data_IF_787854282042
#
_entry.id   IF_787854282042
#
_cell.length_a   1.000
_cell.length_b   1.000
_cell.length_c   1.000
_cell.angle_alpha   90.00
_cell.angle_beta   90.00
_cell.angle_gamma   90.00
#
_symmetry.space_group_name_H-M   'P 1'
#
loop_
_entity.id
_entity.type
_entity.pdbx_description
1 polymer ?
#
# COMPACT_ATOMS: atom_id res chain seq x y z
N UNK A 1 25.89 -67.29 35.22
CA UNK A 1 26.69 -65.74 34.38
C UNK A 1 25.28 -65.05 33.58
N UNK A 2 24.58 -63.92 33.84
CA UNK A 2 23.99 -63.01 32.47
C UNK A 2 24.85 -62.74 31.61
N UNK A 3 24.50 -62.73 30.60
CA UNK A 3 24.78 -62.12 29.58
C UNK A 3 24.94 -60.15 29.76
N UNK A 4 26.40 -60.16 29.21
CA UNK A 4 26.61 -58.74 29.07
C UNK A 4 26.53 -57.97 27.50
N UNK A 5 25.50 -57.01 28.01
CA UNK A 5 24.96 -56.01 26.72
C UNK A 5 25.85 -55.43 25.66
N UNK A 6 26.44 -55.67 24.72
CA UNK A 6 27.04 -55.74 23.55
C UNK A 6 27.10 -54.09 23.17
N UNK A 7 28.20 -53.18 23.47
CA UNK A 7 28.04 -52.21 23.18
C UNK A 7 27.71 -51.20 21.86
N UNK A 8 27.22 -52.03 20.79
CA UNK A 8 26.59 -51.55 19.46
C UNK A 8 25.69 -50.79 19.49
N UNK A 9 24.60 -51.20 20.57
CA UNK A 9 23.25 -50.77 20.90
C UNK A 9 23.01 -49.27 21.20
N UNK A 10 23.86 -49.14 21.98
CA UNK A 10 23.77 -47.45 22.34
C UNK A 10 23.96 -46.39 21.19
N UNK A 11 25.26 -46.82 20.92
CA UNK A 11 25.66 -45.75 19.05
C UNK A 11 24.71 -46.06 18.04
N UNK A 12 23.88 -46.69 17.96
CA UNK A 12 22.71 -46.51 17.23
C UNK A 12 21.29 -45.71 17.50
N UNK A 13 20.90 -46.07 19.09
CA UNK A 13 20.14 -45.29 19.38
C UNK A 13 20.64 -43.80 19.48
N UNK A 14 21.80 -43.23 19.42
CA UNK A 14 22.64 -41.96 19.72
C UNK A 14 22.80 -41.01 18.63
N UNK A 15 23.01 -42.29 17.11
CA UNK A 15 22.73 -41.20 16.23
C UNK A 15 21.56 -41.16 15.72
N UNK A 16 20.24 -42.28 15.99
CA UNK A 16 19.11 -42.29 15.89
C UNK A 16 18.22 -41.00 16.48
N UNK A 17 18.78 -40.27 17.57
CA UNK A 17 18.19 -39.63 18.83
C UNK A 17 18.88 -37.74 17.91
N UNK A 18 20.14 -38.30 17.20
CA UNK A 18 20.96 -36.73 16.75
C UNK A 18 20.22 -36.93 15.46
N UNK A 19 19.83 -37.82 14.64
CA UNK A 19 19.37 -37.64 13.23
C UNK A 19 17.50 -37.06 13.53
N UNK A 20 16.51 -37.43 14.46
CA UNK A 20 15.41 -36.93 14.89
C UNK A 20 15.57 -35.37 15.48
N UNK A 21 16.50 -35.50 16.24
CA UNK A 21 16.70 -33.62 16.85
C UNK A 21 17.41 -32.59 15.53
N UNK A 22 18.06 -33.44 14.52
CA UNK A 22 18.49 -32.55 13.17
C UNK A 22 17.10 -32.44 12.51
N UNK A 23 16.00 -33.22 12.37
CA UNK A 23 14.60 -33.20 11.58
C UNK A 23 13.92 -31.98 12.21
N UNK A 24 14.12 -31.63 13.48
CA UNK A 24 12.87 -30.55 13.87
C UNK A 24 13.43 -29.48 13.84
N UNK A 25 14.73 -29.32 13.64
CA UNK A 25 15.43 -27.57 13.36
C UNK A 25 15.04 -26.96 12.34
N UNK A 26 14.20 -27.44 11.10
CA UNK A 26 14.18 -27.41 10.15
C UNK A 26 12.18 -26.35 9.57
N UNK A 27 12.11 -26.17 10.47
CA UNK A 27 10.78 -25.26 10.29
C UNK A 27 11.40 -23.91 10.72
N UNK A 28 12.43 -23.60 10.13
CA UNK A 28 12.83 -21.58 9.83
C UNK A 28 12.05 -21.82 9.01
N UNK A 29 10.24 -20.46 9.34
CA UNK A 29 10.12 -20.25 8.43
C UNK A 29 10.84 -19.78 7.44
N UNK A 30 10.68 -20.21 6.12
CA UNK A 30 10.48 -19.61 4.68
C UNK A 30 10.10 -18.29 4.74
N UNK A 31 10.36 -17.09 4.23
CA UNK A 31 9.41 -15.94 3.82
C UNK A 31 8.66 -16.35 3.11
N UNK A 32 7.14 -15.99 3.60
CA UNK A 32 6.79 -15.87 2.44
C UNK A 32 6.97 -15.41 1.25
N UNK A 33 7.15 -15.91 -0.03
CA UNK A 33 7.53 -15.52 -1.15
C UNK A 33 6.06 -15.68 -2.31
N UNK A 34 5.78 -14.42 -2.34
CA UNK A 34 4.69 -14.30 -3.69
C UNK A 34 4.47 -15.23 -4.85
N UNK A 35 3.78 -16.31 -5.21
CA UNK A 35 4.16 -16.99 -6.42
C UNK A 35 4.01 -16.29 -7.59
N UNK A 36 3.41 -15.22 -7.46
CA UNK A 36 2.70 -14.10 -8.88
C UNK A 36 3.95 -13.10 -9.17
N UNK A 37 5.07 -13.07 -8.19
CA UNK A 37 6.27 -12.01 -8.28
C UNK A 37 7.43 -13.01 -8.34
N UNK A 38 8.93 -12.59 -9.61
CA UNK A 38 9.88 -12.72 -8.88
C UNK A 38 10.43 -12.56 -7.85
N UNK A 39 11.16 -13.12 -7.22
CA UNK A 39 11.92 -12.95 -6.04
C UNK A 39 13.43 -12.17 -6.54
N UNK A 40 13.45 -11.28 -6.19
CA UNK A 40 14.75 -10.61 -6.26
C UNK A 40 15.32 -9.84 -4.72
N UNK A 41 15.95 -10.43 -3.73
CA UNK A 41 15.89 -9.77 -2.12
C UNK A 41 16.51 -8.65 -2.32
N UNK A 42 16.01 -7.55 -1.26
CA UNK A 42 16.45 -6.61 -0.68
C UNK A 42 17.20 -6.70 0.94
N UNK A 43 18.15 -6.45 0.96
CA UNK A 43 18.65 -6.78 2.30
C UNK A 43 18.07 -5.66 3.32
N UNK A 44 17.06 -4.79 2.55
CA UNK A 44 16.60 -3.78 3.36
C UNK A 44 15.19 -3.13 3.93
N UNK A 45 14.91 -4.26 5.49
CA UNK A 45 13.65 -4.95 5.38
C UNK A 45 13.55 -4.99 7.23
N UNK A 46 12.75 -4.64 7.97
CA UNK A 46 12.03 -5.12 9.72
C UNK A 46 10.96 -5.77 9.76
N UNK A 47 10.77 -6.41 10.82
CA UNK A 47 9.23 -7.00 11.54
C UNK A 47 8.09 -6.24 11.37
N UNK A 48 6.75 -6.36 10.44
CA UNK A 48 5.84 -5.66 10.63
C UNK A 48 4.59 -6.11 10.33
N UNK A 49 3.32 -5.59 10.37
CA UNK A 49 2.13 -5.90 9.99
C UNK A 49 1.07 -4.89 8.81
N UNK A 50 1.11 -5.08 7.69
CA UNK A 50 0.41 -3.95 6.88
C UNK A 50 -0.98 -4.37 7.01
N UNK A 51 -1.35 -3.36 6.91
CA UNK A 51 -2.91 -2.66 7.02
C UNK A 51 -3.44 -1.52 5.96
N UNK A 52 -2.56 -1.39 4.84
CA UNK A 52 -2.32 -0.49 3.81
C UNK A 52 -1.25 -0.97 3.14
N UNK A 53 -1.97 -0.08 1.45
CA UNK A 53 -1.14 -0.19 0.37
C UNK A 53 -0.59 0.80 -0.02
N UNK A 54 0.49 1.44 -0.35
CA UNK A 54 0.82 2.43 -0.84
C UNK A 54 1.88 2.30 -2.30
N UNK A 55 0.86 2.92 -3.51
CA UNK A 55 1.55 3.44 -4.47
C UNK A 55 2.37 4.20 -4.93
N UNK A 56 3.60 4.09 -5.77
CA UNK A 56 5.00 5.05 -5.88
C UNK A 56 5.24 4.70 -7.75
N UNK A 57 5.36 5.63 -8.16
CA UNK A 57 6.45 5.81 -9.31
C UNK A 57 7.93 5.80 -9.07
N UNK A 58 8.49 5.01 -9.97
CA UNK A 58 10.38 5.05 -9.22
C UNK A 58 11.25 6.46 -9.52
N UNK A 59 10.80 7.29 -10.31
CA UNK A 59 11.83 8.31 -10.87
C UNK A 59 12.58 7.45 -11.68
N UNK A 60 13.24 6.61 -11.89
CA UNK A 60 13.92 6.28 -12.76
C UNK A 60 13.63 5.62 -14.17
N UNK A 61 14.41 5.66 -15.17
CA UNK A 61 14.62 5.46 -16.66
C UNK A 61 14.40 3.69 -16.48
N UNK A 62 14.61 2.75 -16.11
CA UNK A 62 14.54 1.29 -16.35
C UNK A 62 14.23 0.38 -15.22
N UNK A 63 13.42 -0.52 -14.80
CA UNK A 63 13.83 -1.45 -14.35
C UNK A 63 14.95 -2.21 -13.45
N UNK A 64 15.91 -2.31 -14.09
CA UNK A 64 17.15 -2.77 -14.09
C UNK A 64 17.80 -1.46 -12.80
N UNK A 65 17.54 -0.34 -13.50
CA UNK A 65 17.85 0.70 -12.36
C UNK A 65 17.81 0.93 -11.18
N UNK A 66 15.89 0.55 -11.18
CA UNK A 66 15.10 0.56 -10.17
C UNK A 66 15.44 -0.44 -9.27
N UNK A 67 15.10 -1.70 -9.77
CA UNK A 67 16.03 -2.62 -8.73
C UNK A 67 17.35 -2.23 -8.08
N UNK A 68 18.67 -1.72 -8.76
CA UNK A 68 19.60 -1.37 -8.18
C UNK A 68 19.77 -0.47 -6.83
N UNK A 69 18.55 0.49 -7.31
CA UNK A 69 18.31 1.48 -6.06
C UNK A 69 17.18 0.94 -4.84
N UNK A 70 16.64 0.19 -5.07
CA UNK A 70 15.70 -0.68 -4.46
C UNK A 70 16.78 -1.45 -3.48
N UNK A 71 18.01 -1.97 -3.53
CA UNK A 71 18.28 -2.92 -3.12
C UNK A 71 19.92 -2.80 -2.76
N UNK A 72 20.22 -0.78 -2.94
CA UNK A 72 21.21 -0.29 -2.79
C UNK A 72 21.14 0.82 -1.88
N UNK A 73 21.76 2.04 -1.93
CA UNK A 73 21.74 2.78 -1.38
C UNK A 73 21.31 3.61 -2.93
N UNK A 74 20.56 5.15 -2.53
CA UNK A 74 20.79 6.47 -3.38
C UNK A 74 21.30 7.45 -2.51
N UNK A 75 20.93 8.86 -3.44
CA UNK A 75 21.52 9.95 -2.78
C UNK A 75 20.51 9.96 -1.21
N UNK A 76 19.38 9.77 -1.00
CA UNK A 76 18.97 10.09 -0.01
C UNK A 76 18.64 8.90 1.35
N UNK A 77 19.73 8.19 0.90
CA UNK A 77 19.81 6.84 1.83
C UNK A 77 19.46 5.61 1.17
N UNK A 78 19.39 4.62 2.17
CA UNK A 78 18.67 3.20 1.84
C UNK A 78 17.13 3.37 1.74
N UNK A 79 16.82 3.01 0.54
CA UNK A 79 15.49 2.38 0.43
C UNK A 79 14.70 0.92 -0.23
N UNK A 80 13.57 0.67 -0.42
CA UNK A 80 13.12 -0.39 -0.70
C UNK A 80 11.92 -0.61 -0.81
N UNK A 81 10.79 -1.30 -1.82
CA UNK A 81 9.68 -1.23 -1.40
C UNK A 81 9.46 -3.27 -1.39
N UNK A 82 8.30 -3.41 -0.98
CA UNK A 82 8.08 -4.88 -1.07
C UNK A 82 8.01 -5.50 -2.80
N UNK A 83 7.15 -4.41 -3.48
CA UNK A 83 7.62 -4.94 -4.99
C UNK A 83 7.43 -4.28 -6.15
N UNK A 84 7.91 -4.39 -7.04
CA UNK A 84 8.38 -3.68 -8.34
C UNK A 84 7.35 -3.97 -9.46
N UNK A 85 6.92 -3.17 -10.05
CA UNK A 85 6.56 -3.71 -11.30
C UNK A 85 6.74 -3.05 -12.75
N UNK A 86 7.34 -3.92 -13.71
CA UNK A 86 7.87 -3.17 -14.92
C UNK A 86 6.61 -2.79 -15.66
N UNK A 87 7.42 -2.07 -17.06
CA UNK A 87 6.02 -1.20 -17.47
C UNK A 87 5.22 -2.33 -19.04
N UNK A 88 6.35 -3.55 -18.80
CA UNK A 88 5.55 -4.63 -19.28
C UNK A 88 4.84 -5.97 -18.40
N UNK A 89 4.57 -4.94 -17.52
CA UNK A 89 3.78 -5.56 -16.28
C UNK A 89 4.48 -7.04 -15.27
N UNK A 90 6.07 -7.43 -15.40
CA UNK A 90 6.90 -8.46 -14.95
C UNK A 90 6.73 -8.25 -13.37
N UNK A 91 6.73 -8.55 -12.25
CA UNK A 91 5.97 -8.52 -11.26
C UNK A 91 7.36 -8.98 -10.47
N UNK A 92 8.27 -8.20 -9.67
CA UNK A 92 9.35 -8.11 -8.60
C UNK A 92 9.28 -8.11 -7.45
N UNK A 93 9.33 -9.15 -6.36
CA UNK A 93 9.48 -9.26 -5.05
C UNK A 93 10.71 -8.98 -4.31
N UNK A 94 10.98 -7.55 -3.63
CA UNK A 94 12.08 -7.35 -3.10
C UNK A 94 12.23 -7.90 -1.68
N UNK A 95 10.88 -7.34 -1.18
CA UNK A 95 10.96 -7.36 0.54
C UNK A 95 9.71 -8.76 0.74
N UNK A 96 9.69 -9.75 1.73
CA UNK A 96 8.87 -10.29 2.18
C UNK A 96 7.77 -9.40 3.14
N UNK A 97 6.48 -9.82 2.57
CA UNK A 97 5.30 -8.91 3.33
C UNK A 97 5.19 -8.77 4.40
N UNK A 98 5.83 -9.98 5.46
CA UNK A 98 5.74 -10.03 6.81
C UNK A 98 6.90 -9.18 6.96
N UNK A 99 7.40 -8.54 6.54
CA UNK A 99 8.78 -7.29 6.81
C UNK A 99 8.57 -5.92 6.46
N UNK A 100 9.49 -5.37 6.98
CA UNK A 100 9.15 -3.62 6.78
C UNK A 100 10.00 -3.32 5.36
N UNK A 101 9.71 -3.07 4.61
CA UNK A 101 10.06 -2.21 3.60
C UNK A 101 10.35 -0.77 3.86
N UNK A 102 11.19 0.18 3.36
CA UNK A 102 11.61 1.15 4.14
C UNK A 102 11.27 2.36 2.40
N UNK A 103 10.15 2.62 2.22
CA UNK A 103 9.44 3.07 1.40
C UNK A 103 8.46 4.50 1.60
N UNK A 104 7.71 4.31 2.46
CA UNK A 104 6.56 5.55 2.57
C UNK A 104 7.59 6.89 3.43
N UNK A 105 8.72 6.49 4.33
CA UNK A 105 9.60 7.48 4.69
C UNK A 105 8.75 8.17 6.00
N UNK A 106 9.04 9.33 6.37
CA UNK A 106 8.11 10.25 7.15
C UNK A 106 6.87 10.63 6.61
N UNK A 107 5.48 10.18 6.87
CA UNK A 107 4.15 10.55 6.92
C UNK A 107 2.95 10.16 7.68
N UNK A 108 1.59 10.50 6.98
CA UNK A 108 0.77 10.54 7.58
C UNK A 108 -0.48 9.74 7.10
N UNK A 109 -1.26 8.27 7.43
CA UNK A 109 -2.43 8.48 6.98
C UNK A 109 -3.89 8.17 8.56
N UNK A 110 -4.35 9.38 8.43
CA UNK A 110 -5.36 9.29 9.69
C UNK A 110 -4.40 9.29 10.81
N UNK A 111 -4.72 8.23 11.51
CA UNK A 111 -3.93 8.10 12.72
C UNK A 111 -2.35 7.19 12.67
N UNK A 112 -2.08 6.66 11.23
CA UNK A 112 -1.17 6.21 10.87
C UNK A 112 0.03 6.88 10.75
N UNK A 113 1.57 6.63 11.65
CA UNK A 113 2.33 7.26 11.65
C UNK A 113 3.76 7.01 11.24
N UNK A 114 3.65 5.04 11.29
CA UNK A 114 4.88 4.78 10.94
C UNK A 114 4.17 3.91 9.37
N UNK A 115 4.14 4.38 8.43
CA UNK A 115 3.57 3.82 7.31
C UNK A 115 4.62 2.51 6.46
N UNK A 116 5.88 2.69 6.81
CA UNK A 116 6.77 1.39 6.54
C UNK A 116 6.23 0.30 7.21
N UNK A 117 5.86 0.48 8.59
CA UNK A 117 5.09 -0.81 9.21
C UNK A 117 4.08 -1.11 9.37
N UNK A 118 2.98 -0.10 8.99
CA UNK A 118 1.84 -0.62 8.16
C UNK A 118 1.28 -0.82 6.83
N UNK A 119 2.23 -0.76 6.02
CA UNK A 119 1.93 -0.82 4.64
C UNK A 119 2.73 -2.13 3.97
N UNK A 120 2.18 -1.94 2.63
CA UNK A 120 2.90 -2.72 1.36
C UNK A 120 3.14 -1.70 0.62
N UNK A 121 4.69 -1.39 0.05
CA UNK A 121 4.84 -0.60 -0.99
C UNK A 121 4.63 -0.98 -2.14
N UNK A 122 4.48 -1.17 -2.93
CA UNK A 122 4.71 -0.78 -4.39
C UNK A 122 5.45 0.03 -5.51
N UNK A 123 6.10 -0.14 -5.87
CA UNK A 123 6.91 0.83 -6.71
C UNK A 123 6.30 0.34 -8.36
N UNK A 124 6.29 1.25 -9.25
CA UNK A 124 5.60 1.03 -10.80
C UNK A 124 6.72 1.92 -11.18
N UNK A 125 7.27 1.14 -12.14
CA UNK A 125 8.41 1.60 -13.15
C UNK A 125 8.07 2.65 -14.30
N UNK A 126 8.14 4.07 -13.92
CA UNK A 126 7.82 5.12 -14.61
C UNK A 126 8.39 6.00 -14.08
N UNK A 127 8.80 7.66 -14.70
CA UNK A 127 9.40 8.16 -14.70
C UNK A 127 8.25 9.68 -13.99
N UNK A 128 7.28 9.27 -14.18
CA UNK A 128 5.89 10.63 -13.58
C UNK A 128 5.94 11.49 -14.63
N UNK A 129 6.22 11.09 -16.28
CA UNK A 129 6.14 12.19 -16.90
C UNK A 129 5.02 11.62 -17.92
N UNK A 130 4.80 10.47 -17.69
CA UNK A 130 4.08 9.85 -18.82
C UNK A 130 2.88 8.86 -18.54
N UNK A 131 1.78 8.81 -18.83
CA UNK A 131 0.63 7.94 -18.78
C UNK A 131 1.67 6.38 -18.78
N UNK A 132 1.03 5.95 -17.32
CA UNK A 132 1.56 4.24 -16.82
C UNK A 132 0.68 3.20 -18.12
N UNK A 133 2.05 2.41 -18.29
CA UNK A 133 2.02 1.38 -19.12
C UNK A 133 0.50 0.32 -19.02
N UNK A 134 -0.69 0.13 -19.68
CA UNK A 134 -1.96 -0.78 -19.96
C UNK A 134 -1.24 -2.24 -19.48
N UNK A 135 -0.46 -2.75 -19.60
CA UNK A 135 0.25 -4.24 -18.96
C UNK A 135 0.42 -4.10 -17.69
N UNK A 136 1.18 -3.10 -17.23
CA UNK A 136 1.88 -2.58 -15.63
C UNK A 136 0.32 -2.72 -14.60
N UNK A 137 -0.53 -1.64 -15.43
CA UNK A 137 -2.10 -1.45 -14.59
C UNK A 137 -2.35 -2.90 -14.33
N UNK A 138 -2.52 -3.67 -15.25
CA UNK A 138 -3.31 -4.85 -15.18
C UNK A 138 -2.81 -6.15 -14.72
N UNK A 139 -1.48 -5.83 -14.35
CA UNK A 139 -0.33 -6.52 -13.51
C UNK A 139 -0.52 -6.21 -11.82
N UNK A 140 -1.02 -4.79 -11.46
CA UNK A 140 -1.13 -4.38 -10.63
C UNK A 140 -2.34 -4.58 -10.24
N UNK A 141 -3.24 -4.91 -10.79
CA UNK A 141 -4.62 -5.13 -10.50
C UNK A 141 -4.94 -7.06 -10.09
N UNK A 142 -4.07 -7.88 -10.48
CA UNK A 142 -3.91 -8.92 -10.18
C UNK A 142 -3.38 -9.04 -8.61
N UNK A 143 -2.18 -8.53 -8.69
CA UNK A 143 -1.53 -8.04 -7.48
C UNK A 143 -2.48 -7.65 -6.36
N UNK A 144 -2.77 -6.35 -6.42
CA UNK A 144 -3.67 -6.00 -5.63
C UNK A 144 -4.88 -6.59 -4.91
N UNK A 145 -5.67 -7.63 -5.96
CA UNK A 145 -6.64 -8.52 -5.28
C UNK A 145 -5.65 -9.91 -4.46
N UNK A 146 -4.46 -10.44 -4.98
CA UNK A 146 -3.55 -11.40 -3.75
C UNK A 146 -3.71 -10.46 -2.53
N UNK A 147 -2.93 -9.45 -2.27
CA UNK A 147 -2.27 -8.98 -1.47
C UNK A 147 -3.83 -8.46 -0.55
N UNK A 148 -4.77 -8.11 -1.20
CA UNK A 148 -5.75 -7.66 -0.37
C UNK A 148 -6.86 -8.90 0.05
N UNK A 149 -6.88 -10.04 -0.39
CA UNK A 149 -7.12 -11.43 -0.03
C UNK A 149 -6.22 -12.43 0.85
N UNK A 150 -5.18 -12.32 0.81
CA UNK A 150 -4.06 -13.28 1.67
C UNK A 150 -3.91 -12.29 3.13
N UNK A 151 -3.82 -10.70 2.63
CA UNK A 151 -3.15 -10.52 3.59
C UNK A 151 -4.11 -9.54 4.73
N UNK A 152 -5.38 -9.72 4.19
CA UNK A 152 -6.71 -9.15 4.49
C UNK A 152 -6.99 -7.68 4.68
N UNK A 153 -6.13 -7.49 3.39
CA UNK A 153 -5.68 -5.55 3.72
C UNK A 153 -7.12 -4.73 3.30
N UNK A 154 -8.06 -4.00 3.67
CA UNK A 154 -9.09 -3.39 2.87
C UNK A 154 -9.11 -3.06 1.52
N UNK A 155 -9.55 -3.23 0.66
CA UNK A 155 -9.76 -2.87 -0.89
C UNK A 155 -9.38 -1.39 -0.81
N UNK A 156 -9.80 -0.72 0.36
CA UNK A 156 -10.42 0.86 0.67
C UNK A 156 -9.00 1.74 1.06
N UNK A 157 -7.93 0.49 1.38
CA UNK A 157 -6.81 0.79 1.99
C UNK A 157 -5.91 0.91 1.13
N UNK A 158 -5.80 1.36 0.01
CA UNK A 158 -4.75 1.46 -1.21
C UNK A 158 -4.64 3.13 -1.61
N UNK A 159 -3.64 3.54 -1.33
CA UNK A 159 -3.61 5.18 -1.54
C UNK A 159 -1.76 5.32 -2.31
N UNK A 160 -1.75 6.73 -2.58
CA UNK A 160 -0.23 7.08 -3.29
C UNK A 160 0.28 7.91 -1.99
N UNK A 161 1.89 7.53 -2.36
CA UNK A 161 3.05 8.06 -1.33
C UNK A 161 2.64 9.56 -1.31
N UNK A 162 1.97 10.14 -2.07
CA UNK A 162 1.79 11.73 -2.08
C UNK A 162 0.33 12.12 -1.05
N UNK A 163 -0.60 10.77 -1.15
CA UNK A 163 -1.84 11.07 0.15
C UNK A 163 -1.07 10.84 1.90
N UNK A 164 -0.29 9.90 1.99
CA UNK A 164 0.36 9.94 2.80
C UNK A 164 0.90 10.90 3.25
N UNK A 165 1.98 11.56 2.64
CA UNK A 165 3.49 12.55 2.77
C UNK A 165 3.27 13.97 1.67
N UNK A 166 2.20 14.51 1.42
CA UNK A 166 1.53 15.30 0.40
C UNK A 166 2.47 16.69 0.27
N UNK A 167 3.42 17.19 1.60
CA UNK A 167 4.23 18.11 1.48
C UNK A 167 5.81 18.23 1.01
N UNK A 168 5.83 16.05 0.85
CA UNK A 168 7.37 15.93 0.28
C UNK A 168 7.12 14.88 -1.03
N UNK A 169 6.49 14.54 -0.84
CA UNK A 169 6.21 13.79 -2.51
C UNK A 169 4.99 13.77 -3.24
N UNK A 170 5.34 13.61 -4.70
CA UNK A 170 3.84 14.00 -5.85
C UNK A 170 4.02 12.93 -6.43
N UNK A 171 4.52 11.43 -5.97
CA UNK A 171 4.12 10.05 -6.73
C UNK A 171 2.89 9.45 -6.09
N UNK A 172 2.35 8.66 -6.94
CA UNK A 172 2.11 8.60 -8.24
C UNK A 172 1.83 9.39 -9.36
N UNK A 173 1.62 10.46 -9.12
CA UNK A 173 0.45 11.71 -9.38
C UNK A 173 0.04 11.65 -10.00
N UNK A 174 -0.54 12.47 -11.13
CA UNK A 174 -1.85 12.71 -11.77
C UNK A 174 -2.50 12.07 -12.96
N UNK A 175 -1.21 11.53 -13.40
CA UNK A 175 -0.84 10.39 -14.60
C UNK A 175 -1.61 8.96 -14.04
N UNK A 176 -1.44 8.67 -12.99
CA UNK A 176 -1.63 7.52 -12.31
C UNK A 176 -3.56 7.12 -12.46
N UNK A 177 -3.97 6.04 -12.92
CA UNK A 177 -5.29 5.66 -13.24
C UNK A 177 -6.02 5.49 -12.21
N UNK A 178 -6.37 6.00 -11.04
CA UNK A 178 -7.29 5.89 -9.95
C UNK A 178 -8.37 5.02 -10.43
N UNK A 179 -9.10 5.99 -11.61
CA UNK A 179 -10.23 5.59 -11.80
C UNK A 179 -10.07 4.06 -12.23
N UNK A 180 -9.74 3.57 -12.86
CA UNK A 180 -9.57 2.37 -13.42
C UNK A 180 -9.11 1.03 -12.03
N UNK A 181 -8.15 1.55 -10.90
CA UNK A 181 -8.25 0.78 -9.89
C UNK A 181 -9.59 0.50 -9.25
N UNK A 182 -10.17 1.75 -9.03
CA UNK A 182 -12.19 1.80 -8.65
C UNK A 182 -13.00 0.72 -9.30
N UNK A 183 -12.51 1.25 -10.54
CA UNK A 183 -13.74 0.33 -11.41
C UNK A 183 -13.40 -1.24 -11.15
N UNK A 184 -12.20 -1.65 -10.89
CA UNK A 184 -11.57 -3.23 -10.36
C UNK A 184 -12.07 -3.29 -8.80
N UNK A 185 -12.61 -2.22 -8.04
CA UNK A 185 -12.94 -2.26 -6.67
C UNK A 185 -12.14 -2.30 -5.75
N UNK A 186 -10.88 -0.99 -6.01
CA UNK A 186 -9.91 -1.00 -5.33
C UNK A 186 -9.92 0.32 -5.26
N UNK A 187 -9.37 0.40 -3.82
CA UNK A 187 -9.35 2.13 -3.62
C UNK A 187 -10.66 2.73 -2.90
N UNK A 188 -10.69 3.96 -2.86
CA UNK A 188 -11.85 4.63 -2.26
C UNK A 188 -12.49 5.78 -3.45
N UNK A 189 -13.45 5.19 -4.28
CA UNK A 189 -13.93 5.99 -5.06
C UNK A 189 -14.94 6.91 -4.95
N UNK A 190 -15.62 8.45 -5.46
CA UNK A 190 -16.76 8.93 -5.17
C UNK A 190 -18.06 7.99 -5.84
N UNK A 191 -18.89 7.65 -5.60
CA UNK A 191 -20.36 7.00 -5.30
C UNK A 191 -20.80 7.66 -7.10
N UNK A 192 -21.31 7.38 -7.98
CA UNK A 192 -22.20 8.41 -9.05
C UNK A 192 -23.14 8.67 -8.58
N UNK A 193 -23.94 9.70 -9.22
CA UNK A 193 -25.05 10.40 -8.71
C UNK A 193 -25.17 10.98 -7.26
N UNK A 194 -24.13 11.27 -6.65
CA UNK A 194 -23.99 12.04 -5.63
C UNK A 194 -24.17 13.21 -5.38
N UNK A 195 -25.59 13.50 -4.43
CA UNK A 195 -25.98 15.27 -4.77
C UNK A 195 -24.85 15.77 -4.14
N UNK A 196 -25.00 17.61 -4.61
CA UNK A 196 -23.78 18.25 -4.43
C UNK A 196 -23.64 18.37 -2.30
N UNK A 197 -22.68 18.54 -1.73
CA UNK A 197 -23.03 19.00 -0.55
C UNK A 197 -23.77 19.77 -0.12
N UNK A 198 -23.84 19.77 0.88
CA UNK A 198 -24.88 20.77 1.87
C UNK A 198 -23.81 22.01 2.30
N UNK A 199 -24.82 23.01 2.21
CA UNK A 199 -23.84 24.21 2.43
C UNK A 199 -23.10 24.31 3.65
N UNK A 200 -23.66 23.72 4.51
CA UNK A 200 -22.36 23.71 5.80
C UNK A 200 -21.95 22.66 5.86
N UNK A 201 -21.14 21.91 4.24
CA UNK A 201 -20.03 20.68 4.58
C UNK A 201 -18.75 21.69 4.47
N UNK A 202 -18.29 20.75 5.36
CA UNK A 202 -16.34 21.00 5.62
C UNK A 202 -15.82 20.18 4.78
N UNK A 203 -15.34 20.83 4.38
CA UNK A 203 -13.96 19.94 3.09
C UNK A 203 -13.34 20.09 3.73
N UNK A 204 -12.39 20.24 5.25
CA UNK A 204 -11.51 19.89 5.58
C UNK A 204 -11.42 18.63 6.47
N UNK A 205 -12.80 19.35 6.91
CA UNK A 205 -12.94 17.59 7.59
C UNK A 205 -13.17 16.69 7.01
N UNK A 206 -13.59 16.83 5.89
CA UNK A 206 -13.51 15.25 5.37
C UNK A 206 -12.61 15.19 4.51
N UNK A 207 -11.50 15.92 4.24
CA UNK A 207 -9.89 15.53 4.06
C UNK A 207 -9.18 14.93 5.14
N UNK A 208 -9.51 15.77 6.16
CA UNK A 208 -8.98 14.70 8.02
C UNK A 208 -9.97 13.30 7.83
N UNK A 209 -10.88 13.12 7.64
CA UNK A 209 -11.88 11.91 7.58
C UNK A 209 -11.21 10.70 7.27
N UNK A 210 -10.69 11.35 5.88
CA UNK A 210 -10.15 10.63 4.20
C UNK A 210 -8.70 9.64 4.67
N UNK A 211 -8.23 10.86 5.68
CA UNK A 211 -6.42 9.94 5.84
C UNK A 211 -5.73 11.38 5.73
N UNK A 212 -5.90 12.33 5.14
CA UNK A 212 -4.58 13.31 4.96
C UNK A 212 -4.71 14.14 6.20
N UNK A 213 -3.12 14.77 5.87
CA UNK A 213 -2.79 15.70 6.83
C UNK A 213 -3.09 16.94 6.35
N UNK A 214 -3.29 17.93 7.38
CA UNK A 214 -3.59 19.31 6.77
C UNK A 214 -2.65 20.18 7.22
N UNK A 215 -1.42 19.50 7.56
CA UNK A 215 -0.27 19.93 8.01
C UNK A 215 0.17 21.41 7.06
N UNK A 216 0.18 20.78 5.38
CA UNK A 216 0.57 21.54 4.59
C UNK A 216 -1.21 21.09 3.31
N UNK A 217 -2.25 22.79 3.78
CA UNK A 217 -3.57 22.71 3.14
C UNK A 217 -2.89 22.48 1.33
N UNK A 218 -1.77 23.59 0.57
CA UNK A 218 -1.68 23.34 -1.01
C UNK A 218 -1.00 22.14 -1.33
N UNK A 219 -0.41 21.43 -0.86
CA UNK A 219 0.42 20.27 -0.98
C UNK A 219 -1.06 19.45 -0.36
N UNK A 220 -1.54 19.39 0.49
CA UNK A 220 -3.06 17.86 0.94
C UNK A 220 -3.90 18.41 -0.58
N UNK A 221 -4.33 19.06 -0.96
CA UNK A 221 -5.37 19.79 -2.40
C UNK A 221 -4.66 18.93 -3.73
N UNK A 222 -3.46 19.46 -3.76
CA UNK A 222 -2.54 18.81 -5.14
C UNK A 222 -2.69 17.11 -5.03
N UNK A 223 -2.58 16.73 -3.62
CA UNK A 223 -2.59 15.31 -3.76
C UNK A 223 -4.07 14.58 -3.93
N UNK A 224 -4.75 15.18 -3.37
CA UNK A 224 -6.01 15.03 -3.42
C UNK A 224 -6.88 15.23 -5.31
N UNK A 225 -6.28 15.88 -5.49
CA UNK A 225 -6.22 16.59 -7.48
C UNK A 225 -5.37 15.44 -7.87
N UNK A 226 -4.55 14.70 -7.62
CA UNK A 226 -3.83 13.74 -8.39
C UNK A 226 -4.60 12.62 -8.07
N UNK A 227 -5.35 12.38 -7.07
CA UNK A 227 -5.71 11.51 -6.98
C UNK A 227 -7.11 11.15 -7.22
N UNK A 228 -8.14 11.84 -7.57
CA UNK A 228 -9.51 12.23 -8.03
C UNK A 228 -9.72 13.07 -9.19
N UNK A 229 -8.89 13.55 -9.72
CA UNK A 229 -9.17 14.56 -10.71
C UNK A 229 -8.18 14.78 -12.26
N UNK A 230 -6.70 13.74 -11.43
CA UNK A 230 -5.70 13.83 -12.68
C UNK A 230 -5.58 15.14 -13.06
N UNK A 231 -5.25 16.08 -11.91
CA UNK A 231 -4.42 17.25 -12.33
C UNK A 231 -3.80 17.50 -11.47
N UNK A 232 -3.54 18.87 -10.98
CA UNK A 232 -2.62 19.82 -9.68
C UNK A 232 -3.08 20.52 -9.43
N UNK A 233 -4.67 21.10 -8.73
CA UNK A 233 -4.94 22.29 -8.28
C UNK A 233 -4.64 22.42 -7.33
N UNK A 234 -4.61 23.19 -6.78
CA UNK A 234 -4.71 23.89 -5.19
C UNK A 234 -6.00 24.65 -4.39
N UNK A 235 -6.91 24.15 -5.18
CA UNK A 235 -8.00 25.38 -4.85
C UNK A 235 -8.77 24.37 -4.81
N UNK A 236 -10.20 24.31 -3.79
CA UNK A 236 -11.09 23.69 -4.04
C UNK A 236 -12.43 24.07 -5.17
N UNK A 237 -13.15 23.46 -5.39
CA UNK A 237 -14.51 23.98 -6.69
C UNK A 237 -15.89 22.93 -6.10
N UNK A 238 -16.51 23.44 -7.05
CA UNK A 238 -17.76 22.46 -6.72
C UNK A 238 -17.68 20.98 -6.46
N UNK A 239 -17.09 20.13 -7.54
CA UNK A 239 -16.86 19.12 -8.18
C UNK A 239 -16.41 18.39 -6.74
N UNK A 240 -14.80 19.20 -6.82
CA UNK A 240 -14.55 18.70 -5.28
C UNK A 240 -14.88 18.69 -3.83
N UNK A 241 -16.34 19.42 -3.77
CA UNK A 241 -16.87 19.51 -2.58
C UNK A 241 -17.92 18.23 -2.49
N UNK A 242 -18.73 18.08 -3.87
CA UNK A 242 -19.37 16.78 -4.39
C UNK A 242 -18.43 15.42 -3.80
N UNK A 243 -17.42 15.66 -4.55
CA UNK A 243 -16.33 14.50 -4.49
C UNK A 243 -15.96 14.08 -2.62
N UNK A 244 -15.41 14.38 -2.21
CA UNK A 244 -15.43 14.87 -0.92
C UNK A 244 -16.83 14.77 -0.13
N UNK A 245 -17.27 15.12 -0.09
CA UNK A 245 -19.34 14.81 0.19
C UNK A 245 -19.20 12.91 0.23
N UNK A 246 -19.21 12.30 -1.38
CA UNK A 246 -19.21 11.51 -1.75
C UNK A 246 -18.73 10.56 -0.93
N UNK A 247 -17.34 10.56 -0.72
CA UNK A 247 -16.06 9.75 -0.01
C UNK A 247 -16.23 9.63 1.91
N UNK A 248 -17.12 10.48 2.27
CA UNK A 248 -17.51 10.62 3.41
C UNK A 248 -18.64 10.05 4.09
N UNK A 249 -19.98 9.47 3.18
CA UNK A 249 -20.85 9.56 3.06
C UNK A 249 -20.63 7.71 4.13
N UNK A 250 -21.36 7.19 4.66
CA UNK A 250 -21.23 5.63 5.01
C UNK A 250 -22.11 5.45 3.75
N UNK A 251 -21.31 4.20 3.14
CA UNK A 251 -22.26 2.90 2.00
C UNK A 251 -23.58 2.98 2.63
N UNK A 252 -24.43 3.36 1.84
CA UNK A 252 -26.31 2.80 2.31
C UNK A 252 -26.31 3.71 3.47
N UNK A 253 -25.95 5.00 3.08
CA UNK A 253 -26.54 6.39 3.75
C UNK A 253 -28.09 6.41 3.09
N UNK A 254 -29.26 6.21 3.59
CA UNK A 254 -30.27 7.11 3.07
C UNK A 254 -30.09 8.32 2.39
N UNK A 255 -30.58 8.93 1.73
CA UNK A 255 -30.96 10.52 1.78
C UNK A 255 -31.78 11.05 2.40
N UNK A 256 -31.37 11.33 3.62
CA UNK A 256 -32.46 11.58 4.48
C UNK A 256 -32.42 13.52 4.07
N UNK A 257 -33.41 13.79 3.87
CA UNK A 257 -34.24 15.09 3.76
C UNK A 257 -34.32 15.53 4.48
N UNK A 258 -33.02 16.86 4.73
CA UNK A 258 -32.89 17.47 6.22
C UNK A 258 -33.98 18.56 6.11
N UNK A 259 -35.37 18.03 7.02
CA UNK A 259 -36.17 19.08 7.14
C UNK A 259 -35.95 20.16 7.40
N UNK A 260 -36.08 21.18 7.29
CA UNK A 260 -36.05 22.33 7.82
C UNK A 260 -36.44 22.56 8.75
N UNK A 261 -36.59 22.32 10.45
CA UNK A 261 -37.26 22.42 11.46
C UNK A 261 -37.12 21.75 12.98
N UNK A 262 -36.20 20.42 12.72
CA UNK A 262 -36.21 19.97 13.34
C UNK A 262 -34.78 20.05 14.82
N UNK A 263 -34.11 21.54 14.36
CA UNK A 263 -33.61 21.60 15.90
C UNK A 263 -33.93 23.12 16.43
N UNK A 264 -35.28 23.13 16.90
CA UNK A 264 -35.59 23.82 17.39
C UNK A 264 -36.24 22.66 18.42
N UNK A 265 -35.68 22.40 19.49
CA UNK A 265 -36.36 22.34 21.03
C UNK A 265 -35.46 21.17 22.16
N UNK A 266 -34.43 21.71 22.45
CA UNK A 266 -34.14 21.42 24.02
C UNK A 266 -33.38 22.31 24.67
#
# INVERSE_FOLDING_TARGET
>A
MPPTPHPCSLAWLRAMVCMAALSLGACAHAPQRNPLAQWVPSPNYDARRPILIVLHFTDQNSVQQSLSTLRGRNSGGRVSAHYLIGEDGQRYQLVSDAQRAWHGGAGRWGTITDINSASIGIELDNDGSEPFAPAQIDSLLVLLEDLCTRLRIPRTQIVGHEDVAPARKNDPGPLFPWKRLADAGFGRWPVPDTPPAPADFDPWQALALLGYSLDDPAATLQAFHHHYRGNSATTLDAEDLRILHALTRPPNSPAVPLTPGALRAK
#
